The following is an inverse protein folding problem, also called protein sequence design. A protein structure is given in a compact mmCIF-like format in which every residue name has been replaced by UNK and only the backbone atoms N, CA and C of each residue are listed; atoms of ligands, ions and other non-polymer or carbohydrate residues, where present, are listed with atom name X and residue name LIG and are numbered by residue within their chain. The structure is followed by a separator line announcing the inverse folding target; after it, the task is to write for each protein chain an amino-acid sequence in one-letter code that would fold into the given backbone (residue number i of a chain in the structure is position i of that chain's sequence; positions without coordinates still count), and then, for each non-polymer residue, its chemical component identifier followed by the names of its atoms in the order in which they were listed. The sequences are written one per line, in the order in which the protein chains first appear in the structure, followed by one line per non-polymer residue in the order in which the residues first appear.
data_IF_785519422160
#
_entry.id   IF_785519422160
#
_cell.length_a   1.000
_cell.length_b   1.000
_cell.length_c   1.000
_cell.angle_alpha   90.00
_cell.angle_beta   90.00
_cell.angle_gamma   90.00
#
_symmetry.space_group_name_H-M   'P 1'
#
loop_
_entity.id
_entity.type
_entity.pdbx_description
1 polymer ?
#
# COMPACT_ATOMS: atom_id res chain seq x y z
N UNK A 1 -29.75 -5.54 50.00
CA UNK A 1 -28.84 -6.23 49.88
C UNK A 1 -29.15 -6.65 48.76
N UNK A 2 -28.84 -6.90 47.42
CA UNK A 2 -29.13 -8.19 46.21
C UNK A 2 -30.24 -7.84 45.78
N UNK A 3 -29.93 -6.85 44.65
CA UNK A 3 -30.77 -7.64 43.41
C UNK A 3 -30.31 -8.92 43.08
N UNK A 4 -31.52 -9.54 41.97
CA UNK A 4 -31.40 -10.57 41.27
C UNK A 4 -32.89 -10.68 40.47
N UNK A 5 -32.92 -10.67 39.02
CA UNK A 5 -34.00 -10.64 38.15
C UNK A 5 -33.53 -12.11 37.37
N UNK A 6 -34.16 -12.74 37.59
CA UNK A 6 -34.22 -14.02 36.30
C UNK A 6 -34.61 -14.08 35.05
N UNK A 7 -33.18 -13.80 34.45
CA UNK A 7 -32.62 -14.83 33.19
C UNK A 7 -34.11 -14.70 32.13
N UNK A 8 -33.87 -14.48 30.58
CA UNK A 8 -34.67 -14.02 29.85
C UNK A 8 -33.71 -14.97 28.55
N UNK A 9 -34.00 -16.19 28.07
CA UNK A 9 -33.69 -16.65 27.03
C UNK A 9 -34.66 -17.01 25.55
N UNK A 10 -33.90 -16.25 24.51
CA UNK A 10 -34.17 -16.92 23.50
C UNK A 10 -35.83 -16.64 23.09
N UNK A 11 -36.32 -15.95 22.24
CA UNK A 11 -37.25 -15.87 21.41
C UNK A 11 -36.54 -16.31 19.88
N UNK A 12 -37.24 -17.47 19.53
CA UNK A 12 -37.12 -17.84 17.65
C UNK A 12 -38.38 -17.03 17.16
N UNK A 13 -38.15 -16.16 16.12
CA UNK A 13 -39.17 -15.46 15.52
C UNK A 13 -38.84 -15.72 13.92
N UNK A 14 -39.61 -16.43 13.15
CA UNK A 14 -39.81 -17.18 11.89
C UNK A 14 -39.42 -15.26 11.24
N UNK A 15 -39.29 -15.30 10.22
CA UNK A 15 -39.66 -14.98 9.27
C UNK A 15 -39.97 -15.41 7.95
N UNK A 16 -40.94 -15.37 7.33
CA UNK A 16 -41.73 -15.61 5.79
C UNK A 16 -41.17 -15.53 4.97
N UNK A 17 -41.31 -16.37 4.04
CA UNK A 17 -41.85 -16.67 2.52
C UNK A 17 -42.70 -15.84 2.06
N UNK A 18 -42.12 -14.63 1.53
CA UNK A 18 -43.64 -14.06 0.25
C UNK A 18 -42.98 -13.87 -0.95
N UNK A 19 -43.50 -14.32 -1.98
CA UNK A 19 -43.15 -14.85 -3.40
C UNK A 19 -43.69 -13.36 -4.06
N UNK A 20 -42.97 -12.94 -5.17
CA UNK A 20 -43.19 -12.27 -6.44
C UNK A 20 -43.46 -10.62 -6.64
N UNK A 21 -43.18 -9.70 -7.15
CA UNK A 21 -43.12 -10.09 -8.68
C UNK A 21 -42.44 -8.78 -9.61
N UNK A 22 -41.57 -8.13 -10.25
CA UNK A 22 -41.80 -7.09 -11.21
C UNK A 22 -40.01 -6.19 -10.57
N UNK A 23 -39.27 -5.65 -10.98
CA UNK A 23 -39.28 -4.64 -12.56
C UNK A 23 -37.81 -5.53 -13.07
N UNK A 24 -38.08 -5.01 -14.48
CA UNK A 24 -36.90 -4.40 -15.43
C UNK A 24 -36.35 -3.28 -14.97
N UNK A 25 -35.02 -2.90 -15.36
CA UNK A 25 -34.31 -1.72 -15.41
C UNK A 25 -33.22 -1.14 -14.40
N UNK A 26 -32.02 -1.25 -14.46
CA UNK A 26 -30.88 -0.37 -14.27
C UNK A 26 -30.44 0.22 -13.26
N UNK A 27 -28.88 -0.83 -13.25
CA UNK A 27 -28.47 0.76 -13.49
C UNK A 27 -26.66 0.21 -13.65
N UNK A 28 -25.66 0.99 -13.84
CA UNK A 28 -24.53 1.41 -14.57
C UNK A 28 -23.32 1.55 -13.23
N UNK A 29 -22.70 0.42 -14.03
CA UNK A 29 -21.26 -0.09 -13.74
C UNK A 29 -20.34 -0.61 -14.52
N UNK A 30 -19.91 0.51 -15.62
CA UNK A 30 -18.65 0.25 -16.22
C UNK A 30 -17.78 0.91 -14.97
N UNK A 31 -16.49 0.43 -14.95
CA UNK A 31 -15.96 0.89 -13.85
C UNK A 31 -14.82 1.82 -15.17
N UNK A 32 -14.96 3.25 -14.99
CA UNK A 32 -14.38 4.34 -15.78
C UNK A 32 -12.70 3.79 -15.07
N UNK A 33 -11.53 3.09 -16.06
CA UNK A 33 -10.74 3.01 -15.85
C UNK A 33 -9.91 4.95 -16.35
N UNK A 34 -10.43 5.53 -15.44
CA UNK A 34 -9.56 6.72 -14.96
C UNK A 34 -8.44 6.94 -15.08
N UNK A 35 -7.56 6.56 -16.00
CA UNK A 35 -6.50 7.21 -16.79
C UNK A 35 -5.07 7.27 -15.45
N UNK A 36 -4.17 6.27 -15.53
CA UNK A 36 -2.77 6.86 -14.95
C UNK A 36 -2.02 8.44 -15.17
N UNK A 37 -2.39 9.12 -14.65
CA UNK A 37 -1.98 10.18 -14.45
C UNK A 37 -0.30 10.53 -15.17
N UNK A 38 -0.64 11.43 -16.11
CA UNK A 38 0.77 11.40 -16.77
C UNK A 38 1.85 12.27 -15.74
N UNK A 39 2.90 11.06 -15.75
CA UNK A 39 4.03 11.92 -14.94
C UNK A 39 4.60 12.39 -15.86
N UNK A 40 5.66 13.10 -15.66
CA UNK A 40 5.92 13.89 -16.74
C UNK A 40 7.57 12.80 -16.63
N UNK A 41 7.87 12.72 -17.61
CA UNK A 41 8.54 11.93 -18.14
C UNK A 41 10.43 12.46 -17.69
N UNK A 42 10.82 12.15 -16.44
CA UNK A 42 12.42 12.00 -16.43
C UNK A 42 12.28 10.89 -16.98
N UNK A 43 13.32 10.76 -17.58
CA UNK A 43 14.35 9.19 -18.51
C UNK A 43 14.32 7.99 -17.87
N UNK A 44 13.25 8.01 -16.31
CA UNK A 44 13.66 6.77 -15.75
C UNK A 44 12.36 6.27 -15.34
N UNK A 45 12.56 4.66 -14.59
CA UNK A 45 11.21 4.43 -14.10
C UNK A 45 10.63 4.87 -12.91
N UNK A 46 11.05 5.40 -11.99
CA UNK A 46 10.93 6.52 -10.69
C UNK A 46 11.18 8.01 -10.98
N UNK A 47 10.04 8.63 -10.53
CA UNK A 47 9.81 10.01 -10.02
C UNK A 47 11.49 10.98 -10.10
N UNK A 48 12.36 9.87 -8.89
CA UNK A 48 13.71 10.61 -8.23
C UNK A 48 14.88 9.78 -9.47
N UNK A 49 15.46 10.40 -9.52
CA UNK A 49 16.41 10.30 -10.34
C UNK A 49 18.10 10.47 -10.29
N UNK A 50 17.66 11.52 -9.22
CA UNK A 50 19.67 11.03 -8.06
C UNK A 50 19.95 9.42 -7.32
N UNK A 51 21.21 10.11 -7.21
CA UNK A 51 21.99 8.96 -6.35
C UNK A 51 21.97 8.90 -5.34
N UNK A 52 21.22 9.43 -4.66
CA UNK A 52 21.59 9.25 -2.83
C UNK A 52 19.75 8.80 -2.47
N UNK A 53 20.00 7.60 -1.72
CA UNK A 53 18.37 7.00 -0.92
C UNK A 53 17.26 8.03 -1.09
N UNK A 54 16.41 8.13 -1.05
CA UNK A 54 15.47 8.85 -0.89
C UNK A 54 14.13 8.01 -0.12
N UNK A 55 12.72 8.84 0.40
CA UNK A 55 11.88 8.13 0.93
C UNK A 55 10.84 8.27 -0.56
N UNK A 56 10.70 6.46 -0.45
CA UNK A 56 9.43 6.01 -2.01
C UNK A 56 8.10 5.91 -1.10
N UNK A 57 7.15 6.73 -1.75
CA UNK A 57 5.81 5.91 -1.54
C UNK A 57 5.56 4.35 -2.41
N UNK A 58 4.87 3.52 -2.33
CA UNK A 58 4.24 2.63 -2.72
C UNK A 58 2.95 2.09 -3.15
N UNK A 59 2.47 1.61 -3.79
CA UNK A 59 1.40 1.47 -4.37
C UNK A 59 0.78 -0.09 -4.92
N UNK A 60 0.67 -1.04 -4.76
CA UNK A 60 0.90 -2.40 -5.48
C UNK A 60 -0.17 -2.57 -6.43
N UNK A 61 -0.09 -2.23 -7.64
CA UNK A 61 -0.89 -2.23 -8.87
C UNK A 61 -1.93 -3.91 -8.74
N UNK A 62 -1.92 -5.07 -8.38
CA UNK A 62 -2.28 -5.87 -7.46
C UNK A 62 -3.76 -6.13 -6.81
N UNK A 63 -2.52 -5.82 -5.42
CA UNK A 63 -3.67 -5.96 -4.02
C UNK A 63 -3.62 -4.01 -3.42
N UNK A 64 -3.52 -3.43 -4.59
CA UNK A 64 -3.42 -1.91 -3.83
C UNK A 64 -3.19 -1.47 -2.75
N UNK A 65 -2.24 -2.44 -1.61
CA UNK A 65 -2.06 -2.02 -0.25
C UNK A 65 -0.63 -1.05 -1.04
N UNK A 66 -0.21 0.49 -0.09
CA UNK A 66 0.20 1.14 0.11
C UNK A 66 1.33 0.87 1.32
N UNK A 67 2.45 1.40 1.05
CA UNK A 67 3.86 1.29 2.12
C UNK A 67 4.32 2.38 1.82
N UNK A 68 5.43 2.46 3.29
CA UNK A 68 6.13 3.86 2.48
C UNK A 68 7.55 2.90 3.07
N UNK A 69 8.82 3.35 1.96
CA UNK A 69 10.31 3.16 2.62
C UNK A 69 11.02 4.03 2.30
N UNK A 70 12.22 4.45 3.49
CA UNK A 70 13.41 5.24 3.48
C UNK A 70 14.56 4.79 2.03
N UNK A 71 14.15 3.47 1.64
CA UNK A 71 15.33 2.55 1.50
C UNK A 71 14.66 2.61 -0.56
N UNK A 72 14.62 3.90 -0.67
CA UNK A 72 14.12 3.95 -2.14
C UNK A 72 15.39 4.79 -2.91
N UNK A 73 15.22 3.99 -4.21
CA UNK A 73 16.34 4.32 -5.15
C UNK A 73 15.94 4.57 -6.53
N UNK A 74 16.64 5.45 -7.15
CA UNK A 74 15.76 5.84 -9.05
C UNK A 74 16.53 4.45 -9.61
N UNK A 75 14.97 4.27 -10.18
CA UNK A 75 14.83 3.10 -11.24
C UNK A 75 15.06 1.88 -10.89
N UNK A 76 14.23 2.05 -9.04
CA UNK A 76 14.30 0.55 -8.23
C UNK A 76 13.17 0.40 -7.85
N UNK A 77 13.15 -0.43 -7.53
CA UNK A 77 11.05 -1.28 -7.21
C UNK A 77 11.32 -1.65 -5.85
N UNK A 78 10.57 -2.13 -5.10
CA UNK A 78 9.92 -3.14 -3.68
C UNK A 78 9.25 -4.22 -4.29
N UNK A 79 9.43 -5.24 -3.84
CA UNK A 79 8.36 -6.45 -3.99
C UNK A 79 7.34 -6.20 -3.44
N UNK A 80 6.55 -6.34 -3.64
CA UNK A 80 5.67 -6.14 -2.73
C UNK A 80 5.24 -7.74 -1.82
N UNK A 81 5.04 -7.55 -0.93
CA UNK A 81 5.20 -8.91 0.39
C UNK A 81 3.87 -9.84 -0.24
N UNK A 82 3.20 -9.27 -0.46
CA UNK A 82 1.31 -10.00 -0.78
C UNK A 82 1.52 -10.93 -2.22
N UNK A 83 2.24 -9.86 -3.58
CA UNK A 83 1.71 -10.45 -4.96
C UNK A 83 3.29 -11.10 -5.47
N UNK A 84 4.15 -10.50 -4.79
CA UNK A 84 5.83 -10.72 -4.93
C UNK A 84 5.75 -10.59 -6.71
N UNK A 85 5.20 -8.96 -6.59
CA UNK A 85 5.61 -8.63 -7.83
C UNK A 85 6.67 -7.07 -7.74
N UNK A 86 7.66 -7.12 -8.90
CA UNK A 86 8.33 -5.80 -8.66
C UNK A 86 7.16 -4.63 -8.56
N UNK A 87 7.43 -3.16 -7.70
CA UNK A 87 6.19 -2.29 -7.47
C UNK A 87 7.46 -1.05 -7.67
N UNK A 88 7.52 -0.54 -8.65
CA UNK A 88 8.27 1.59 -8.50
C UNK A 88 6.93 2.25 -7.52
N UNK A 89 8.14 3.34 -7.27
CA UNK A 89 7.96 4.05 -6.27
C UNK A 89 6.53 4.72 -6.96
N UNK A 90 5.73 5.63 -6.51
CA UNK A 90 4.63 6.39 -7.27
C UNK A 90 5.12 8.25 -6.66
N UNK A 91 5.89 8.06 -5.80
CA UNK A 91 6.50 9.28 -5.33
C UNK A 91 7.55 8.81 -4.76
N UNK A 92 8.58 9.76 -4.95
CA UNK A 92 9.82 9.90 -4.38
C UNK A 92 10.08 11.16 -2.98
N UNK A 93 10.81 11.00 -2.28
CA UNK A 93 10.68 12.56 -1.64
C UNK A 93 12.49 12.61 -1.40
N UNK A 94 13.26 13.75 -1.09
CA UNK A 94 14.64 13.64 -0.25
C UNK A 94 14.51 13.12 0.90
N UNK A 95 15.69 12.28 1.23
CA UNK A 95 15.82 12.24 2.99
C UNK A 95 16.22 13.92 3.28
N UNK A 96 15.30 14.97 3.52
CA UNK A 96 15.73 15.95 4.17
C UNK A 96 15.74 15.53 5.56
N UNK A 97 17.06 16.29 6.03
CA UNK A 97 17.05 15.90 7.06
C UNK A 97 16.60 17.54 8.19
N UNK A 98 15.46 17.85 8.31
CA UNK A 98 15.25 19.24 9.19
C UNK A 98 15.94 18.90 10.54
N UNK A 99 16.04 19.89 11.14
CA UNK A 99 17.32 19.93 12.41
C UNK A 99 16.36 19.12 13.81
N UNK A 100 16.62 18.08 14.12
CA UNK A 100 16.16 17.30 15.24
C UNK A 100 14.88 16.18 14.98
N UNK A 101 14.35 16.22 13.04
CA UNK A 101 12.99 15.18 13.64
C UNK A 101 13.43 14.16 12.43
N UNK A 102 13.95 13.15 12.66
CA UNK A 102 14.13 12.44 11.95
C UNK A 102 13.01 11.18 11.31
N UNK A 103 12.01 11.42 10.89
CA UNK A 103 10.78 10.60 10.91
C UNK A 103 10.76 9.74 10.25
N UNK A 104 12.12 9.21 9.74
CA UNK A 104 12.64 7.99 9.41
C UNK A 104 13.00 7.00 10.48
N UNK A 105 12.30 6.33 11.14
CA UNK A 105 12.28 5.44 12.10
C UNK A 105 13.53 4.18 11.05
N UNK A 106 14.54 4.71 11.77
CA UNK A 106 16.05 3.81 11.41
C UNK A 106 16.35 2.93 11.65
N UNK A 107 15.42 2.15 13.44
CA UNK A 107 15.75 0.97 13.42
C UNK A 107 14.88 -0.27 13.28
N UNK A 108 13.25 0.29 11.88
CA UNK A 108 12.37 -0.24 10.98
C UNK A 108 13.37 -1.29 10.64
N UNK A 109 13.61 -3.02 10.31
CA UNK A 109 14.19 -4.31 9.53
C UNK A 109 13.65 -3.33 8.13
N UNK A 110 14.93 -3.25 7.09
CA UNK A 110 15.02 -3.26 5.69
C UNK A 110 14.83 -4.64 5.50
N UNK A 111 13.33 -4.94 4.92
CA UNK A 111 13.13 -6.26 3.96
C UNK A 111 14.10 -6.15 2.64
N UNK A 112 15.51 -6.55 2.95
CA UNK A 112 16.42 -6.78 2.10
C UNK A 112 15.82 -7.95 0.88
N UNK A 113 15.70 -8.86 1.12
CA UNK A 113 14.48 -10.24 -0.01
C UNK A 113 13.96 -9.19 -0.68
N UNK A 114 12.87 -8.16 -0.19
CA UNK A 114 11.98 -7.51 -1.00
C UNK A 114 12.35 -6.31 -2.04
N UNK A 115 13.65 -5.81 -1.69
CA UNK A 115 14.42 -5.00 -2.22
C UNK A 115 15.19 -4.98 -3.52
N UNK A 116 14.63 -4.50 -4.58
CA UNK A 116 15.51 -4.36 -6.11
C UNK A 116 16.98 -4.10 -5.85
N UNK A 117 17.39 -3.07 -5.08
CA UNK A 117 18.74 -2.57 -5.06
C UNK A 117 19.57 -3.55 -4.39
N UNK A 118 18.67 -4.22 -2.99
CA UNK A 118 19.66 -4.86 -2.57
C UNK A 118 20.14 -6.45 -2.60
N UNK A 119 18.83 -6.43 -3.96
CA UNK A 119 19.03 -8.38 -4.66
C UNK A 119 20.56 -7.64 -5.64
N UNK A 120 20.34 -6.67 -6.04
CA UNK A 120 21.36 -6.32 -7.53
C UNK A 120 22.52 -6.13 -7.01
N UNK A 121 22.82 -5.78 -5.46
CA UNK A 121 24.02 -5.39 -4.79
C UNK A 121 24.85 -6.69 -4.20
N UNK A 122 23.29 -8.06 -3.88
CA UNK A 122 23.88 -8.94 -3.15
C UNK A 122 23.95 -8.45 -1.44
N UNK A 123 23.92 -7.28 -1.18
CA UNK A 123 24.13 -6.48 0.54
C UNK A 123 22.97 -5.76 0.70
N UNK A 124 22.91 -5.49 2.44
CA UNK A 124 22.14 -3.96 2.69
C UNK A 124 22.45 -2.88 1.61
N UNK A 125 21.76 -2.22 0.82
CA UNK A 125 21.68 -1.21 0.56
C UNK A 125 22.03 -0.20 1.34
N UNK A 126 21.87 0.26 2.79
CA UNK A 126 21.76 1.49 3.79
C UNK A 126 22.90 1.54 3.34
N UNK A 127 24.26 0.68 3.39
CA UNK A 127 25.35 1.13 3.02
C UNK A 127 26.41 1.77 2.11
N UNK A 128 25.43 1.75 0.93
CA UNK A 128 25.73 2.83 -0.41
C UNK A 128 25.08 3.94 0.22
N UNK A 129 26.21 5.53 0.03
CA UNK A 129 25.47 6.41 0.05
C UNK A 129 24.89 7.39 -0.72
#
# INVERSE_FOLDING_TARGET
LSLAVPHASLDRVETVKCAVLFDTIGQLGGKDDREAEARPKGEGQTPYQGKKRCFGEYKCPKCKRKWMSGNSWANMGQECIKCHINVYPHKQRPLEKPDGLDVSDQSKEHPQHLCEKCKVLGYYCRRVQ
#
